data_IF_551818660330
#
_entry.id   IF_551818660330
#
_cell.length_a   1.000
_cell.length_b   1.000
_cell.length_c   1.000
_cell.angle_alpha   90.00
_cell.angle_beta   90.00
_cell.angle_gamma   90.00
#
_symmetry.space_group_name_H-M   'P 1'
#
loop_
_entity.id
_entity.type
_entity.pdbx_description
1 polymer ?
#
# COMPACT_ATOMS: atom_id res chain seq x y z
N UNK A 1 -2.55 19.13 27.63
CA UNK A 1 -1.11 17.86 27.65
C UNK A 1 -2.33 16.96 26.74
N UNK A 2 -2.11 16.13 25.57
CA UNK A 2 -2.65 15.51 24.82
C UNK A 2 -1.57 14.06 25.01
N UNK A 3 -2.50 13.51 26.23
CA UNK A 3 -2.16 11.93 26.59
C UNK A 3 -1.41 11.40 25.13
N UNK A 4 -0.17 10.79 25.06
CA UNK A 4 0.39 10.00 24.21
C UNK A 4 -0.53 8.79 24.29
N UNK A 5 -1.60 8.45 23.80
CA UNK A 5 -1.87 7.18 23.52
C UNK A 5 -1.15 5.90 23.16
N UNK A 6 -0.13 5.22 23.13
CA UNK A 6 0.56 4.55 22.78
C UNK A 6 -0.19 3.55 21.78
N UNK A 7 -0.27 3.78 20.10
CA UNK A 7 -0.93 2.41 19.31
C UNK A 7 -0.48 1.45 18.87
N UNK A 8 -0.79 0.49 19.52
CA UNK A 8 -0.13 -1.20 18.78
C UNK A 8 -1.40 -1.01 18.06
N UNK A 9 -0.43 -1.53 16.86
CA UNK A 9 -1.34 -1.62 15.51
C UNK A 9 -1.77 -3.22 15.64
N UNK A 10 -2.84 -2.99 15.63
CA UNK A 10 -3.56 -4.66 15.40
C UNK A 10 -3.16 -5.30 14.27
N UNK A 11 -2.38 -6.62 14.25
CA UNK A 11 -2.36 -7.10 13.23
C UNK A 11 -3.13 -8.17 12.85
N UNK A 12 -3.52 -8.00 11.48
CA UNK A 12 -4.33 -8.86 10.84
C UNK A 12 -3.07 -10.30 10.00
N UNK A 13 -3.72 -11.47 9.98
CA UNK A 13 -3.21 -12.67 9.47
C UNK A 13 -3.82 -12.77 8.19
N UNK A 14 -3.37 -13.12 7.33
CA UNK A 14 -3.75 -13.58 5.83
C UNK A 14 -2.57 -14.57 5.33
N UNK A 15 -3.09 -15.94 4.76
CA UNK A 15 -2.98 -17.20 4.57
C UNK A 15 -3.03 -16.86 2.78
N UNK A 16 -1.43 -17.30 2.13
CA UNK A 16 -1.05 -17.04 0.70
C UNK A 16 -1.78 -17.98 -0.32
N UNK A 17 -1.97 -18.32 -1.49
CA UNK A 17 -2.44 -19.43 -2.09
C UNK A 17 -1.76 -20.70 -1.52
N UNK A 18 -0.04 -20.65 -1.42
CA UNK A 18 0.15 -21.58 -0.90
C UNK A 18 0.46 -21.69 0.46
N UNK A 19 -0.78 -21.36 1.57
CA UNK A 19 -0.44 -21.64 2.84
C UNK A 19 0.68 -20.33 4.01
N UNK A 20 1.42 -19.48 2.92
CA UNK A 20 2.13 -18.90 3.80
C UNK A 20 0.99 -18.14 4.68
N UNK A 21 2.05 -17.75 6.02
CA UNK A 21 1.33 -17.47 6.88
C UNK A 21 1.70 -15.67 6.66
N UNK A 22 1.04 -14.29 6.32
CA UNK A 22 1.55 -13.06 6.56
C UNK A 22 0.90 -12.11 7.25
N UNK A 23 1.67 -11.45 7.43
CA UNK A 23 1.62 -10.02 8.86
C UNK A 23 0.93 -9.31 8.38
N UNK A 24 -0.15 -8.33 8.45
CA UNK A 24 -0.18 -7.64 7.95
C UNK A 24 -0.77 -6.35 9.16
N UNK A 25 0.12 -5.26 9.22
CA UNK A 25 0.04 -4.09 10.20
C UNK A 25 0.18 -2.70 9.70
N UNK A 26 0.12 -1.99 10.22
CA UNK A 26 0.63 -0.41 10.40
C UNK A 26 1.76 -0.68 10.40
N UNK A 27 2.81 0.64 9.56
CA UNK A 27 4.19 0.29 9.73
C UNK A 27 4.41 1.59 10.84
N UNK A 28 5.82 1.30 11.98
CA UNK A 28 6.01 2.21 12.92
C UNK A 28 7.31 2.52 12.53
N UNK A 29 8.12 3.89 13.03
CA UNK A 29 9.51 4.34 12.55
C UNK A 29 10.45 2.99 12.82
N UNK A 30 10.48 2.36 13.26
CA UNK A 30 11.80 1.43 13.16
C UNK A 30 11.47 0.38 12.41
N UNK A 31 10.30 0.29 11.43
CA UNK A 31 10.33 -0.67 9.93
C UNK A 31 11.56 0.15 9.12
N UNK A 32 11.88 1.49 9.39
CA UNK A 32 12.44 2.37 8.12
C UNK A 32 13.48 1.19 7.17
N UNK A 33 14.43 0.31 8.30
CA UNK A 33 15.27 -0.69 7.59
C UNK A 33 15.08 -1.91 6.82
N UNK A 34 13.47 -2.70 7.15
CA UNK A 34 12.18 -3.53 6.99
C UNK A 34 12.29 -3.01 5.66
N UNK A 35 11.38 -1.86 5.46
CA UNK A 35 10.81 -1.25 4.55
C UNK A 35 12.04 -0.70 3.16
N UNK A 36 13.35 -0.51 4.04
CA UNK A 36 14.38 -0.26 2.69
C UNK A 36 15.06 -1.54 2.04
N UNK A 37 14.53 -3.00 2.87
CA UNK A 37 14.97 -3.95 2.37
C UNK A 37 14.30 -4.11 1.25
N UNK A 38 12.67 -4.12 1.55
CA UNK A 38 11.97 -4.50 0.68
C UNK A 38 12.30 -3.92 -0.90
N UNK A 39 11.84 -2.28 -0.40
CA UNK A 39 12.54 -1.49 -1.75
C UNK A 39 13.21 -1.98 -2.40
N UNK A 40 14.59 -2.24 -1.91
CA UNK A 40 15.86 -2.92 -2.66
C UNK A 40 15.88 -4.34 -3.40
N UNK A 41 15.22 -5.29 -3.02
CA UNK A 41 14.43 -6.35 -3.06
C UNK A 41 13.81 -6.60 -4.54
N UNK A 42 12.80 -5.26 -5.08
CA UNK A 42 11.97 -4.85 -6.07
C UNK A 42 12.73 -5.41 -7.26
N UNK A 43 12.76 -5.98 -8.60
CA UNK A 43 12.50 -5.61 -9.37
C UNK A 43 12.39 -4.91 -10.47
N UNK A 44 13.73 -4.23 -10.97
CA UNK A 44 13.64 -2.93 -12.13
C UNK A 44 12.15 -2.60 -12.58
N UNK A 45 11.44 -3.75 -13.21
CA UNK A 45 10.35 -3.88 -13.49
C UNK A 45 9.19 -3.53 -12.23
N UNK A 46 9.50 -4.11 -11.56
CA UNK A 46 8.19 -3.89 -10.32
C UNK A 46 8.77 -2.23 -9.74
N UNK A 47 9.80 -1.77 -9.52
CA UNK A 47 10.19 -0.67 -9.54
C UNK A 47 9.89 0.40 -10.18
N UNK A 48 9.38 -0.03 -11.63
CA UNK A 48 9.18 0.83 -12.97
C UNK A 48 7.42 1.18 -12.83
N UNK A 49 7.17 -0.29 -12.36
CA UNK A 49 5.35 -0.12 -12.24
C UNK A 49 5.10 0.92 -10.95
N UNK A 50 5.87 0.56 -9.85
CA UNK A 50 5.33 1.51 -8.70
C UNK A 50 5.56 3.18 -8.67
N UNK A 51 6.45 3.18 -9.36
CA UNK A 51 7.53 4.67 -9.84
C UNK A 51 6.93 5.41 -10.47
N UNK A 52 6.24 5.18 -11.82
CA UNK A 52 6.66 5.49 -13.13
C UNK A 52 7.87 6.25 -13.40
N UNK A 53 9.07 5.73 -12.48
CA UNK A 53 10.19 6.34 -13.02
C UNK A 53 11.10 4.73 -12.47
N UNK A 54 12.30 4.47 -13.00
CA UNK A 54 13.19 3.71 -11.95
C UNK A 54 13.19 3.49 -10.45
N UNK A 55 12.46 4.55 -9.59
CA UNK A 55 12.78 4.84 -8.27
C UNK A 55 13.66 4.42 -8.04
N UNK A 56 14.05 3.89 -6.08
CA UNK A 56 14.89 4.07 -5.27
C UNK A 56 15.65 2.31 -6.24
N UNK A 57 17.22 2.91 -6.37
CA UNK A 57 18.14 1.64 -6.61
C UNK A 57 19.48 2.11 -5.99
N UNK A 58 19.52 3.31 -4.88
CA UNK A 58 20.52 2.80 -4.10
C UNK A 58 20.30 2.88 -2.55
N UNK A 59 20.90 2.49 -1.35
CA UNK A 59 20.76 2.13 -0.54
C UNK A 59 19.82 3.65 0.29
N UNK A 60 20.80 4.46 -0.33
CA UNK A 60 20.29 6.00 0.32
C UNK A 60 18.93 6.51 0.17
N UNK A 61 18.86 6.31 -1.47
CA UNK A 61 17.35 6.44 -1.78
C UNK A 61 16.18 5.60 -1.52
N UNK A 62 16.49 4.57 -1.58
CA UNK A 62 15.63 3.94 -0.69
C UNK A 62 15.20 4.12 0.79
N UNK A 63 16.53 4.34 1.54
CA UNK A 63 16.33 4.79 3.09
C UNK A 63 15.48 6.17 3.15
N UNK A 64 15.56 6.78 1.98
CA UNK A 64 15.12 7.91 2.21
C UNK A 64 13.39 7.95 1.97
N UNK A 65 13.13 7.10 0.96
CA UNK A 65 11.43 6.72 0.56
C UNK A 65 11.19 5.53 1.95
N UNK A 66 11.70 4.81 2.15
CA UNK A 66 11.59 4.09 3.60
C UNK A 66 11.24 5.06 4.52
N UNK A 67 11.97 6.03 5.19
CA UNK A 67 11.97 7.08 6.34
C UNK A 67 10.59 8.08 5.96
N UNK A 68 10.61 8.56 4.79
CA UNK A 68 8.90 9.04 4.47
C UNK A 68 7.61 8.01 4.82
N UNK A 69 7.52 6.98 4.26
CA UNK A 69 6.70 5.96 4.83
C UNK A 69 6.76 5.10 5.89
N UNK A 70 7.89 5.77 7.01
CA UNK A 70 7.74 5.36 8.56
C UNK A 70 7.47 6.57 9.33
N UNK A 71 7.29 7.61 9.03
CA UNK A 71 7.03 9.03 9.36
C UNK A 71 5.89 8.75 10.38
N UNK A 72 5.14 9.18 11.50
CA UNK A 72 4.02 9.81 12.41
C UNK A 72 3.40 9.66 11.87
N UNK A 73 2.29 9.09 11.74
CA UNK A 73 1.14 9.09 11.35
C UNK A 73 0.46 10.66 11.23
N UNK A 74 -0.36 11.19 10.48
CA UNK A 74 -1.13 12.20 10.34
C UNK A 74 -2.35 11.74 10.19
N UNK A 75 -3.65 12.89 9.78
CA UNK A 75 -4.62 12.48 9.49
C UNK A 75 -5.05 12.22 7.75
N UNK A 76 -3.72 12.62 7.44
CA UNK A 76 -3.34 12.52 5.74
C UNK A 76 -2.95 11.88 5.11
N UNK A 77 -2.12 10.67 5.75
CA UNK A 77 -1.16 9.67 5.96
C UNK A 77 -1.46 8.36 6.06
N UNK A 78 -1.91 7.22 5.40
CA UNK A 78 -1.56 5.62 6.27
C UNK A 78 -0.95 4.95 5.42
N UNK A 79 0.16 4.03 6.26
CA UNK A 79 0.98 3.34 5.40
C UNK A 79 1.01 1.73 6.12
N UNK A 80 0.64 0.51 5.40
CA UNK A 80 0.47 -0.75 5.89
C UNK A 80 1.60 -1.71 5.12
N UNK A 81 2.50 -2.30 6.24
CA UNK A 81 3.05 -3.26 5.44
C UNK A 81 2.99 -4.80 5.50
N UNK A 82 2.98 -5.89 4.51
CA UNK A 82 2.82 -7.00 5.03
C UNK A 82 4.15 -7.75 4.85
N UNK A 83 4.35 -8.17 6.16
CA UNK A 83 5.69 -9.38 6.16
C UNK A 83 5.56 -10.99 6.55
N UNK A 84 6.54 -11.61 6.54
CA UNK A 84 6.12 -12.86 7.06
C UNK A 84 7.57 -13.06 7.63
N UNK A 85 7.39 -14.19 8.68
CA UNK A 85 8.47 -14.56 9.55
C UNK A 85 9.60 -15.75 8.79
N UNK A 86 10.74 -15.56 9.12
CA UNK A 86 11.71 -16.81 8.37
C UNK A 86 12.68 -16.29 9.66
N UNK A 87 12.35 -17.92 10.23
CA UNK A 87 12.81 -18.23 11.49
C UNK A 87 12.90 -16.87 12.47
N UNK A 88 13.99 -16.14 13.03
CA UNK A 88 13.88 -15.37 13.79
C UNK A 88 13.35 -13.86 13.94
N UNK A 89 13.77 -13.82 12.12
CA UNK A 89 13.10 -12.82 11.63
C UNK A 89 11.97 -12.19 10.55
N UNK A 90 11.73 -11.52 10.68
CA UNK A 90 10.66 -10.80 10.11
C UNK A 90 11.06 -9.68 8.76
N UNK A 91 10.89 -10.34 7.68
CA UNK A 91 10.89 -9.46 6.13
C UNK A 91 9.71 -8.96 5.51
N UNK A 92 9.26 -7.46 5.09
CA UNK A 92 8.51 -7.08 4.71
C UNK A 92 8.66 -7.67 2.77
N UNK A 93 6.77 -8.14 2.79
CA UNK A 93 6.86 -8.55 1.30
C UNK A 93 6.16 -7.60 0.80
N UNK A 94 5.22 -6.67 0.85
CA UNK A 94 4.42 -5.50 0.34
C UNK A 94 4.26 -4.40 1.03
N UNK A 95 4.38 -3.24 0.34
CA UNK A 95 4.10 -2.20 1.17
C UNK A 95 2.74 -1.86 0.89
N UNK A 96 1.83 -0.89 0.79
CA UNK A 96 0.64 0.00 0.73
C UNK A 96 0.69 1.19 1.34
N UNK A 97 0.10 2.40 1.13
CA UNK A 97 0.06 3.21 0.84
C UNK A 97 -1.02 4.14 0.57
N UNK A 98 -2.38 5.55 1.74
CA UNK A 98 -2.97 5.92 1.04
C UNK A 98 -2.32 7.59 1.51
N UNK A 99 -2.49 8.74 0.69
CA UNK A 99 -2.06 9.89 0.95
C UNK A 99 -3.21 10.64 0.35
N UNK A 100 -3.62 11.38 1.82
CA UNK A 100 -4.94 12.11 1.29
C UNK A 100 -4.28 13.78 0.84
N UNK A 101 -5.07 14.13 -0.40
CA UNK A 101 -5.01 15.65 -0.77
C UNK A 101 -4.94 16.49 0.40
N UNK A 102 -4.44 17.49 0.35
CA UNK A 102 -5.01 18.64 1.37
C UNK A 102 -5.82 19.54 1.65
N UNK A 103 -5.86 19.57 0.12
CA UNK A 103 -7.13 20.89 -0.85
C UNK A 103 -8.61 20.19 -0.82
N UNK A 104 -8.15 18.70 -0.74
CA UNK A 104 -9.66 17.71 -0.46
C UNK A 104 -10.44 17.08 0.06
N UNK A 105 -9.28 17.13 1.02
CA UNK A 105 -9.43 15.84 2.09
C UNK A 105 -10.58 14.61 2.26
N UNK A 106 -10.74 14.28 1.18
CA UNK A 106 -11.87 13.22 0.92
C UNK A 106 -11.09 12.38 -0.08
N UNK A 107 -10.26 12.80 -1.31
CA UNK A 107 -9.25 11.81 -2.07
C UNK A 107 -8.12 11.50 -1.42
N UNK A 108 -8.13 10.40 -1.91
CA UNK A 108 -6.52 9.75 -1.40
C UNK A 108 -5.81 9.15 -2.51
N UNK A 109 -5.17 9.57 -3.05
CA UNK A 109 -4.10 9.23 -3.69
C UNK A 109 -3.36 7.10 -3.15
N UNK A 110 -3.37 6.23 -3.85
CA UNK A 110 -3.29 5.22 -3.70
C UNK A 110 -1.82 4.67 -3.87
N UNK A 111 -0.90 3.75 -3.35
CA UNK A 111 0.25 3.33 -4.35
C UNK A 111 0.44 2.07 -3.32
N UNK A 112 0.57 0.94 -4.22
CA UNK A 112 0.98 -0.23 -3.62
C UNK A 112 2.22 -0.84 -4.42
N UNK A 113 2.98 -1.94 -3.64
CA UNK A 113 4.12 -2.41 -3.96
C UNK A 113 3.92 -3.79 -3.21
N UNK A 114 4.49 -4.78 -4.06
CA UNK A 114 4.61 -6.15 -3.82
C UNK A 114 5.81 -7.26 -4.14
N UNK A 115 6.88 -7.37 -3.43
CA UNK A 115 7.69 -8.11 -3.93
C UNK A 115 7.88 -9.51 -4.96
N UNK A 116 8.66 -9.26 -5.81
CA UNK A 116 7.51 -10.12 -7.31
C UNK A 116 7.42 -11.94 -6.71
N UNK A 117 8.27 -12.44 -5.82
CA UNK A 117 7.94 -13.76 -5.61
C UNK A 117 6.58 -14.02 -4.65
N UNK A 118 6.05 -12.93 -4.63
CA UNK A 118 4.78 -12.77 -3.98
C UNK A 118 3.43 -12.36 -4.75
N UNK A 119 3.65 -12.16 -5.71
CA UNK A 119 2.55 -11.65 -6.95
C UNK A 119 2.07 -12.59 -7.11
N UNK A 120 1.02 -12.02 -7.53
CA UNK A 120 -0.43 -13.15 -8.02
C UNK A 120 -0.97 -14.27 -7.10
N UNK A 121 -0.34 -14.04 -5.43
CA UNK A 121 -0.87 -14.69 -4.46
C UNK A 121 -1.36 -14.42 -3.28
N UNK A 122 -1.95 -13.40 -3.55
CA UNK A 122 -3.80 -12.70 -2.96
C UNK A 122 -3.19 -11.18 -2.00
N UNK A 123 -1.58 -11.60 -1.71
CA UNK A 123 -1.16 -10.39 -0.78
C UNK A 123 -1.51 -8.60 -1.44
N UNK A 124 -1.52 -8.66 -2.69
CA UNK A 124 -1.86 -7.41 -3.40
C UNK A 124 -3.60 -6.89 -2.38
N UNK A 125 -4.22 -7.59 -2.70
CA UNK A 125 -5.37 -7.83 -2.78
C UNK A 125 -6.24 -7.84 -1.12
N UNK A 126 -5.54 -8.63 -0.21
CA UNK A 126 -5.28 -8.47 1.01
C UNK A 126 -5.16 -7.37 1.93
N UNK A 127 -3.71 -6.61 1.12
CA UNK A 127 -3.37 -5.34 1.64
C UNK A 127 -4.18 -4.22 1.22
N UNK A 128 -4.61 -4.23 0.23
CA UNK A 128 -5.52 -3.05 -0.54
C UNK A 128 -6.93 -3.40 -0.02
N UNK A 129 -7.31 -4.24 0.47
CA UNK A 129 -8.86 -3.88 1.44
C UNK A 129 -8.66 -3.74 2.85
N UNK A 130 -7.57 -3.99 3.49
CA UNK A 130 -6.72 -3.17 4.55
C UNK A 130 -6.76 -2.03 4.45
N UNK A 131 -6.47 -1.12 3.35
CA UNK A 131 -5.66 -0.10 3.13
C UNK A 131 -7.21 0.56 3.16
N UNK A 132 -8.55 0.11 2.51
CA UNK A 132 -9.64 0.92 2.18
C UNK A 132 -9.95 0.88 3.48
N UNK A 133 -9.87 0.66 4.60
CA UNK A 133 -10.53 0.35 5.75
C UNK A 133 -10.06 1.50 7.08
N UNK A 134 -8.49 1.44 6.13
CA UNK A 134 -7.69 2.87 7.02
C UNK A 134 -8.29 3.81 6.53
N UNK A 135 -8.11 3.80 4.81
CA UNK A 135 -8.74 5.20 4.46
C UNK A 135 -9.79 5.50 5.03
N UNK A 136 -11.06 4.75 4.99
CA UNK A 136 -12.20 5.34 5.79
C UNK A 136 -12.03 5.70 7.13
N UNK A 137 -11.47 5.13 7.70
CA UNK A 137 -11.29 5.67 9.19
C UNK A 137 -10.36 7.11 9.20
N UNK A 138 -9.42 7.41 8.30
CA UNK A 138 -9.03 8.86 7.77
C UNK A 138 -10.53 9.68 7.22
N UNK A 139 -11.35 9.39 6.65
CA UNK A 139 -12.92 10.04 5.95
C UNK A 139 -12.76 10.79 4.60
N UNK A 140 -11.68 9.53 3.74
CA UNK A 140 -10.93 9.28 2.74
C UNK A 140 -12.45 8.67 2.12
N UNK A 141 -13.34 9.40 1.00
CA UNK A 141 -14.94 8.44 0.28
C UNK A 141 -14.22 8.51 -0.51
N UNK A 142 -12.98 8.86 -1.47
CA UNK A 142 -12.88 8.94 -2.99
C UNK A 142 -11.45 8.20 -2.99
N UNK A 143 -11.05 7.19 -4.14
CA UNK A 143 -9.82 6.86 -4.07
C UNK A 143 -9.05 7.10 -5.34
N UNK A 144 -7.72 7.33 -5.47
CA UNK A 144 -7.32 7.98 -7.22
C UNK A 144 -6.11 6.18 -7.03
N UNK A 145 -5.77 6.35 -8.25
CA UNK A 145 -4.19 5.64 -8.12
C UNK A 145 -3.77 5.80 -9.37
N UNK A 146 -3.01 6.19 -9.87
CA UNK A 146 -2.12 6.60 -11.42
C UNK A 146 -0.92 5.49 -11.60
N UNK A 147 -1.21 5.06 -12.57
CA UNK A 147 -0.19 3.27 -13.64
C UNK A 147 -0.11 3.87 -14.80
N UNK A 148 0.74 2.86 -15.13
CA UNK A 148 1.16 2.88 -16.45
C UNK A 148 0.08 1.89 -17.16
N UNK A 149 -0.57 2.26 -18.52
CA UNK A 149 -1.03 1.26 -18.83
C UNK A 149 -0.54 0.01 -19.20
N UNK A 150 0.14 -0.43 -19.18
CA UNK A 150 0.81 -1.80 -19.33
C UNK A 150 0.43 -2.63 -18.13
N UNK A 151 0.18 -1.97 -16.48
CA UNK A 151 -0.15 -2.32 -15.29
C UNK A 151 -1.17 -2.66 -15.52
N UNK A 152 -1.55 -4.10 -16.44
CA UNK A 152 -2.92 -4.89 -15.91
C UNK A 152 -3.47 -5.30 -14.41
N UNK A 153 -2.55 -5.82 -13.76
CA UNK A 153 -2.47 -6.22 -12.44
C UNK A 153 -2.81 -5.13 -11.68
N UNK A 154 -1.96 -3.86 -11.58
CA UNK A 154 -2.78 -2.40 -11.00
C UNK A 154 -4.26 -2.27 -11.03
N UNK A 155 -4.76 -2.57 -12.59
CA UNK A 155 -5.86 -2.28 -13.20
C UNK A 155 -6.93 -3.05 -12.83
N UNK A 156 -6.63 -4.60 -12.36
CA UNK A 156 -7.56 -5.37 -11.60
C UNK A 156 -7.64 -5.83 -10.35
N UNK A 157 -6.31 -5.06 -9.67
CA UNK A 157 -6.66 -4.88 -8.54
C UNK A 157 -7.31 -3.88 -7.49
N UNK A 158 -7.20 -2.89 -8.87
CA UNK A 158 -8.42 -1.63 -7.92
C UNK A 158 -9.61 -2.24 -8.37
N UNK A 159 -10.03 -2.60 -9.71
CA UNK A 159 -11.11 -2.86 -9.38
C UNK A 159 -12.00 -3.81 -8.93
N UNK A 160 -11.58 -5.20 -8.34
CA UNK A 160 -11.35 -5.70 -7.91
C UNK A 160 -12.02 -5.50 -6.24
N UNK A 161 -11.04 -4.32 -5.32
CA UNK A 161 -11.13 -3.62 -4.30
C UNK A 161 -12.01 -2.88 -4.02
N UNK A 162 -11.96 -1.94 -5.33
CA UNK A 162 -12.52 -0.79 -4.93
C UNK A 162 -13.83 -0.37 -5.75
N UNK A 163 -13.85 -1.48 -6.71
CA UNK A 163 -15.38 -1.65 -7.33
C UNK A 163 -15.25 -1.04 -8.38
N UNK A 164 -16.28 -0.58 -9.19
CA UNK A 164 -16.36 0.26 -10.36
C UNK A 164 -15.27 1.70 -10.29
N UNK A 165 -14.81 1.89 -11.35
CA UNK A 165 -14.35 2.92 -11.33
C UNK A 165 -13.95 3.51 -12.62
N UNK A 166 -14.11 4.82 -12.28
CA UNK A 166 -13.82 5.84 -13.50
C UNK A 166 -12.26 5.29 -14.18
N UNK A 167 -11.93 5.86 -15.54
CA UNK A 167 -10.31 5.38 -16.09
C UNK A 167 -10.16 6.42 -16.90
N UNK A 168 -9.40 7.27 -16.88
CA UNK A 168 -8.72 8.27 -17.91
C UNK A 168 -7.49 7.93 -18.17
N UNK A 169 -7.18 8.36 -19.71
CA UNK A 169 -5.83 8.07 -20.18
C UNK A 169 -5.15 9.21 -20.65
N UNK A 170 -3.67 9.12 -20.18
CA UNK A 170 -2.87 10.54 -20.60
C UNK A 170 -1.35 10.04 -20.70
N UNK A 171 -0.82 9.96 -22.00
CA UNK A 171 0.64 9.59 -22.36
C UNK A 171 1.01 8.62 -21.64
N UNK A 172 -0.05 7.29 -21.85
CA UNK A 172 0.73 6.15 -21.54
C UNK A 172 0.34 5.98 -19.86
N UNK A 173 -0.47 6.81 -19.27
CA UNK A 173 -0.36 6.61 -17.72
C UNK A 173 -2.19 6.22 -17.82
N UNK A 174 -2.61 5.58 -16.84
CA UNK A 174 -3.82 5.61 -16.75
C UNK A 174 -4.28 5.86 -14.96
N UNK A 175 -5.13 6.72 -15.06
CA UNK A 175 -5.53 7.27 -13.69
C UNK A 175 -7.27 6.27 -13.37
N UNK A 176 -7.18 5.81 -12.35
CA UNK A 176 -8.55 5.01 -11.75
C UNK A 176 -8.74 5.90 -10.66
N UNK A 177 -10.00 6.41 -10.94
CA UNK A 177 -10.74 6.79 -9.74
C UNK A 177 -11.98 6.07 -9.15
N UNK A 178 -12.21 5.81 -8.06
CA UNK A 178 -13.04 4.65 -7.63
C UNK A 178 -13.47 5.50 -5.95
N UNK A 179 -14.97 5.17 -5.78
CA UNK A 179 -16.00 5.36 -4.80
C UNK A 179 -15.23 4.72 -3.58
N UNK A 180 -14.92 5.02 -2.45
CA UNK A 180 -14.73 4.16 -1.36
C UNK A 180 -16.67 3.81 -0.91
N UNK A 181 -17.23 3.25 -1.27
CA UNK A 181 -18.34 2.85 -0.80
C UNK A 181 -18.18 2.26 0.51
N UNK A 182 -18.94 2.99 1.13
CA UNK A 182 -19.31 1.86 2.57
C UNK A 182 -19.80 0.50 2.71
N UNK A 183 -18.85 -0.39 3.07
CA UNK A 183 -19.09 -1.87 2.92
C UNK A 183 -20.60 -2.03 3.55
N UNK A 184 -21.37 -2.04 2.54
CA UNK A 184 -23.42 -2.59 2.92
C UNK A 184 -22.75 -3.77 4.13
N UNK A 185 -23.10 -3.45 4.86
CA UNK A 185 -23.46 -4.83 6.03
C UNK A 185 -24.90 -5.30 5.41
N UNK A 186 -24.38 -6.54 4.49
CA UNK A 186 -25.56 -7.51 4.23
C UNK A 186 -24.94 -8.54 5.64
N UNK A 187 -26.54 -7.99 6.43
CA UNK A 187 -27.08 -9.18 7.17
C UNK A 187 -26.73 -10.45 6.55
#
# INVERSE_FOLDING_TARGET
>A
MHQYIPYTPATTVFSTKYGERVHMRDVVPQDTLLLTDLLLGLSDNTRWLRYLAPGPQSFQRAWQEATRMTQPRTRHHAVLVATIRRGDSEAAIAVAEVVCDQHTATIGELAIVVRDDYQTQGVGSALSNRLALRARALGITTVRADMLYQNRAAQRLMRRVFGPATATRDQGVVTMIAPLSNASSSA
#
